data_IF_977315667025
#
_entry.id   IF_977315667025
#
_cell.length_a   1.000
_cell.length_b   1.000
_cell.length_c   1.000
_cell.angle_alpha   90.00
_cell.angle_beta   90.00
_cell.angle_gamma   90.00
#
_symmetry.space_group_name_H-M   'P 1'
#
loop_
_entity.id
_entity.type
_entity.pdbx_description
1 polymer ?
#
# COMPACT_ATOMS: atom_id res chain seq x y z
N UNK A 1 -61.29 -37.57 28.98
CA UNK A 1 -61.70 -36.32 28.75
C UNK A 1 -60.54 -35.10 28.98
N UNK A 2 -58.89 -35.80 29.02
CA UNK A 2 -58.40 -34.39 29.92
C UNK A 2 -57.79 -33.50 28.86
N UNK A 3 -58.02 -31.93 29.57
CA UNK A 3 -57.48 -31.14 28.81
C UNK A 3 -55.67 -30.80 28.18
N UNK A 4 -55.62 -31.93 27.37
CA UNK A 4 -53.88 -31.84 27.08
C UNK A 4 -53.24 -31.37 25.71
N UNK A 5 -54.31 -30.69 25.31
CA UNK A 5 -54.05 -29.42 24.21
C UNK A 5 -53.87 -28.16 24.58
N UNK A 6 -52.81 -27.76 24.92
CA UNK A 6 -52.10 -26.49 25.23
C UNK A 6 -51.09 -26.69 24.34
N UNK A 7 -51.40 -25.96 22.98
CA UNK A 7 -50.49 -25.06 21.98
C UNK A 7 -49.12 -24.96 22.81
N UNK A 8 -48.06 -25.66 22.86
CA UNK A 8 -46.81 -25.37 22.74
C UNK A 8 -46.41 -25.09 21.09
N UNK A 9 -46.44 -24.04 20.98
CA UNK A 9 -45.97 -23.02 19.96
C UNK A 9 -44.84 -23.34 20.35
N UNK A 10 -43.64 -24.13 19.59
CA UNK A 10 -42.15 -24.04 19.55
C UNK A 10 -41.93 -22.56 18.86
N UNK A 11 -41.65 -21.10 19.69
CA UNK A 11 -41.06 -20.38 19.11
C UNK A 11 -39.61 -20.72 18.64
N UNK A 12 -39.38 -21.58 16.79
CA UNK A 12 -37.93 -21.56 16.71
C UNK A 12 -37.00 -20.71 16.46
N UNK A 13 -36.47 -20.22 17.35
CA UNK A 13 -35.56 -18.77 16.53
C UNK A 13 -34.47 -19.44 16.39
N UNK A 14 -34.62 -19.24 14.30
CA UNK A 14 -33.24 -19.77 13.83
C UNK A 14 -32.31 -18.41 13.63
N UNK A 15 -31.30 -18.70 15.16
CA UNK A 15 -30.04 -17.55 14.97
C UNK A 15 -29.15 -18.34 13.84
N UNK A 16 -29.14 -17.24 12.57
CA UNK A 16 -28.65 -16.51 11.54
C UNK A 16 -27.25 -16.55 12.03
N UNK A 17 -26.20 -17.23 11.81
CA UNK A 17 -24.81 -16.75 12.47
C UNK A 17 -24.34 -15.90 11.05
N UNK A 18 -24.39 -14.73 11.53
CA UNK A 18 -23.18 -13.50 10.76
C UNK A 18 -21.50 -14.44 10.80
N UNK A 19 -20.98 -14.20 9.56
CA UNK A 19 -19.48 -14.45 9.71
C UNK A 19 -18.74 -13.20 9.90
N UNK A 20 -18.13 -12.52 10.61
CA UNK A 20 -17.32 -11.36 10.62
C UNK A 20 -16.29 -11.82 9.79
N UNK A 21 -16.29 -10.64 8.52
CA UNK A 21 -15.15 -10.81 7.82
C UNK A 21 -13.35 -10.69 8.70
N UNK A 22 -12.73 -11.63 8.80
CA UNK A 22 -11.44 -11.34 9.55
C UNK A 22 -10.30 -10.13 8.89
N UNK A 23 -9.92 -9.47 9.57
CA UNK A 23 -9.22 -8.76 8.77
C UNK A 23 -7.73 -9.04 8.71
N UNK A 24 -7.20 -9.35 7.30
CA UNK A 24 -6.28 -9.45 7.03
C UNK A 24 -4.85 -9.01 7.79
N UNK A 25 -3.96 -9.36 8.62
CA UNK A 25 -3.06 -8.50 9.03
C UNK A 25 -1.78 -8.55 8.15
N UNK A 26 -1.75 -7.29 8.21
CA UNK A 26 -0.52 -7.12 7.51
C UNK A 26 0.70 -7.06 8.22
N UNK A 27 2.08 -7.38 7.54
CA UNK A 27 3.57 -7.35 8.59
C UNK A 27 3.97 -6.44 7.59
N UNK A 28 5.22 -5.57 8.51
CA UNK A 28 6.24 -4.73 7.77
C UNK A 28 7.23 -5.86 7.83
N UNK A 29 7.67 -6.04 6.45
CA UNK A 29 9.08 -7.04 6.27
C UNK A 29 10.21 -6.38 6.26
N UNK A 30 10.75 -4.97 5.61
CA UNK A 30 11.75 -4.49 5.95
C UNK A 30 11.01 -2.57 5.34
N UNK A 31 12.16 -2.04 5.69
CA UNK A 31 12.16 -0.70 4.88
C UNK A 31 13.57 -0.32 4.45
N UNK A 32 13.93 0.02 3.23
CA UNK A 32 15.38 0.85 3.22
C UNK A 32 14.95 1.98 2.29
N UNK A 33 16.28 2.92 2.77
CA UNK A 33 16.32 4.07 1.84
C UNK A 33 16.93 3.73 1.00
N UNK A 34 16.41 3.83 -0.36
CA UNK A 34 17.29 3.57 -1.97
C UNK A 34 17.52 5.40 -2.82
N UNK A 35 17.17 6.19 -1.97
CA UNK A 35 18.06 7.45 -2.41
C UNK A 35 18.24 8.45 -1.36
N UNK A 36 19.02 9.45 -1.22
CA UNK A 36 19.85 10.82 -0.54
C UNK A 36 20.76 11.79 -1.39
N UNK A 37 20.17 11.36 -2.77
CA UNK A 37 21.15 12.99 -2.95
C UNK A 37 20.85 14.20 -3.40
N UNK A 38 19.60 14.36 -3.14
CA UNK A 38 19.30 15.83 -2.89
C UNK A 38 18.46 15.97 -1.92
N UNK A 39 18.09 17.55 -1.11
CA UNK A 39 17.82 18.16 -0.58
C UNK A 39 16.16 17.62 -0.10
N UNK A 40 15.54 17.60 -1.08
CA UNK A 40 14.49 17.21 -1.13
C UNK A 40 13.92 16.17 -2.54
N UNK A 41 13.75 15.25 -1.98
CA UNK A 41 13.01 13.95 -2.75
C UNK A 41 11.89 13.74 -2.63
N UNK A 42 10.52 13.40 -3.51
CA UNK A 42 9.63 13.30 -3.60
C UNK A 42 8.59 13.32 -4.77
N UNK A 43 7.69 12.87 -4.59
CA UNK A 43 6.42 12.71 -5.49
C UNK A 43 6.62 11.61 -6.30
N UNK A 44 7.07 10.47 -5.58
CA UNK A 44 7.55 8.85 -6.30
C UNK A 44 6.74 8.22 -6.89
N UNK A 45 6.90 7.68 -8.48
CA UNK A 45 6.40 6.25 -9.11
C UNK A 45 7.23 5.32 -9.20
N UNK A 46 7.00 4.27 -9.13
CA UNK A 46 7.62 2.76 -8.85
C UNK A 46 6.82 1.92 -9.88
N UNK A 47 7.50 1.30 -11.25
CA UNK A 47 6.95 0.93 -12.20
C UNK A 47 8.12 -0.54 -12.27
N UNK A 48 7.67 -1.82 -12.60
CA UNK A 48 8.58 -2.60 -13.02
C UNK A 48 8.59 -3.08 -14.45
N UNK A 49 9.76 -3.12 -15.22
CA UNK A 49 9.51 -2.99 -16.76
C UNK A 49 11.06 -3.57 -16.79
N UNK A 50 10.39 -4.77 -17.91
CA UNK A 50 12.04 -5.87 -18.56
C UNK A 50 12.58 -6.07 -17.47
N UNK A 51 11.71 -6.73 -16.64
CA UNK A 51 13.27 -7.53 -15.50
C UNK A 51 13.71 -6.65 -14.66
N UNK A 52 13.40 -5.43 -14.51
CA UNK A 52 14.08 -4.50 -13.28
C UNK A 52 12.46 -3.50 -12.77
N UNK A 53 13.14 -3.03 -11.86
CA UNK A 53 12.27 -1.46 -11.00
C UNK A 53 12.68 -0.26 -11.62
N UNK A 54 12.07 0.70 -11.95
CA UNK A 54 12.26 1.78 -12.33
C UNK A 54 11.34 2.64 -11.23
N UNK A 55 11.66 4.02 -10.71
CA UNK A 55 11.78 4.40 -9.49
C UNK A 55 12.08 5.80 -9.90
N UNK A 56 11.08 6.94 -10.29
CA UNK A 56 11.02 8.05 -10.67
C UNK A 56 10.47 8.71 -9.79
N UNK A 57 10.84 10.66 -9.68
CA UNK A 57 10.96 11.55 -8.77
C UNK A 57 11.23 12.58 -8.95
N UNK A 58 10.73 13.88 -8.55
CA UNK A 58 11.94 14.96 -7.83
C UNK A 58 12.56 15.01 -7.08
N UNK A 59 13.43 16.00 -7.82
CA UNK A 59 15.00 15.79 -6.91
C UNK A 59 14.78 18.05 -7.30
N UNK A 60 14.74 18.43 -5.59
CA UNK A 60 14.56 20.05 -5.43
C UNK A 60 15.51 20.44 -4.04
N UNK A 61 15.16 21.38 -3.83
CA UNK A 61 15.65 22.10 -2.47
C UNK A 61 14.80 22.40 -1.70
N UNK A 62 13.36 21.91 -2.41
CA UNK A 62 11.87 22.12 -0.60
C UNK A 62 10.68 21.83 -1.93
N UNK A 63 9.40 22.37 -1.54
CA UNK A 63 8.44 22.44 -2.21
C UNK A 63 8.69 22.75 -3.72
N UNK A 64 8.12 22.88 -4.81
CA UNK A 64 8.23 23.18 -6.25
C UNK A 64 7.90 24.85 -6.07
N UNK A 65 8.36 25.54 -6.24
CA UNK A 65 8.06 26.92 -5.93
C UNK A 65 9.39 28.14 -6.15
N UNK A 66 9.24 29.37 -5.69
CA UNK A 66 10.11 30.43 -6.05
C UNK A 66 11.71 30.23 -6.51
N UNK A 67 11.52 29.82 -7.73
CA UNK A 67 12.43 29.29 -8.95
C UNK A 67 13.46 27.90 -8.94
N UNK A 68 12.55 27.32 -7.73
CA UNK A 68 13.37 25.80 -8.07
C UNK A 68 12.19 24.67 -8.49
N UNK A 69 12.13 24.47 -9.67
CA UNK A 69 11.27 23.72 -10.38
C UNK A 69 11.54 22.35 -10.28
N UNK A 70 13.16 21.79 -9.59
CA UNK A 70 14.04 20.63 -9.37
C UNK A 70 14.37 19.89 -10.89
N UNK A 71 14.20 18.12 -10.71
CA UNK A 71 14.60 18.24 -12.32
C UNK A 71 14.41 16.38 -11.73
N UNK A 72 13.61 15.99 -12.75
CA UNK A 72 13.28 14.37 -12.90
C UNK A 72 14.38 13.43 -12.28
N UNK A 73 14.47 12.53 -11.49
CA UNK A 73 15.50 11.85 -11.43
C UNK A 73 14.51 10.18 -11.57
N UNK A 74 15.23 9.44 -12.26
CA UNK A 74 15.18 8.14 -12.60
C UNK A 74 16.41 7.48 -12.02
N UNK A 75 15.90 6.32 -10.91
CA UNK A 75 16.40 5.14 -10.24
C UNK A 75 15.95 4.17 -10.83
N UNK A 76 16.82 3.02 -11.03
CA UNK A 76 16.83 1.76 -11.12
C UNK A 76 17.49 0.58 -10.72
N UNK A 77 16.77 -0.58 -10.48
CA UNK A 77 17.43 -1.58 -9.53
C UNK A 77 16.78 -2.83 -10.15
N UNK A 78 17.66 -3.88 -10.27
CA UNK A 78 17.20 -5.70 -10.83
C UNK A 78 16.34 -6.32 -8.84
N UNK A 79 17.79 -5.66 -8.24
CA UNK A 79 17.25 -6.85 -6.94
C UNK A 79 16.29 -6.12 -6.14
N UNK A 80 15.92 -4.67 -5.96
CA UNK A 80 15.49 -3.54 -5.69
C UNK A 80 16.17 -3.23 -4.20
N UNK A 81 17.18 -3.42 -4.13
CA UNK A 81 18.43 -3.47 -2.84
C UNK A 81 19.41 -2.18 -3.43
N UNK A 82 19.95 -2.68 -4.41
CA UNK A 82 20.88 -1.72 -5.18
C UNK A 82 20.70 -0.77 -6.57
N UNK A 83 20.45 0.43 -6.00
CA UNK A 83 20.06 1.72 -6.78
C UNK A 83 20.96 2.81 -7.54
N UNK A 84 21.43 2.43 -8.52
CA UNK A 84 21.59 3.58 -9.48
C UNK A 84 21.00 4.18 -10.24
N UNK A 85 21.60 5.40 -10.96
CA UNK A 85 21.15 6.59 -11.23
C UNK A 85 20.59 6.24 -13.18
N UNK A 86 19.38 6.27 -13.46
CA UNK A 86 19.30 5.69 -15.02
C UNK A 86 18.82 7.52 -15.73
N UNK A 87 18.72 8.68 -14.63
CA UNK A 87 18.62 9.44 -15.56
C UNK A 87 18.38 10.65 -14.76
N UNK A 88 18.74 11.75 -15.68
CA UNK A 88 18.49 13.48 -14.65
C UNK A 88 18.04 14.08 -15.69
N UNK A 89 16.23 14.53 -15.75
CA UNK A 89 16.06 15.72 -16.71
C UNK A 89 15.55 16.63 -15.95
#
# INVERSE_FOLDING_TARGET
>A
MSLLTLYRIGLTITVSSFTIAQATEFKLLSVSRIWDHAQHNAFTDLEYFKGQWFCSFREGSGHAGAGDHGKIRVIHSKDGEHWGSAGLL
#
